data_IF_054222420384
#
_entry.id   IF_054222420384
#
_cell.length_a   1.000
_cell.length_b   1.000
_cell.length_c   1.000
_cell.angle_alpha   90.00
_cell.angle_beta   90.00
_cell.angle_gamma   90.00
#
_symmetry.space_group_name_H-M   'P 1'
#
loop_
_entity.id
_entity.type
_entity.pdbx_description
1 polymer ?
#
# COMPACT_ATOMS: atom_id res chain seq x y z
N UNK A 1 -4.53 13.98 -5.08
CA UNK A 1 -3.09 15.26 -6.09
C UNK A 1 -2.00 14.79 -4.88
N UNK A 2 -0.86 14.84 -5.23
CA UNK A 2 0.43 14.89 -5.08
C UNK A 2 0.94 16.62 -4.92
N UNK A 3 0.68 16.59 -3.11
CA UNK A 3 0.80 18.19 -2.98
C UNK A 3 1.92 18.87 -2.72
N UNK A 4 3.08 17.70 -2.04
CA UNK A 4 4.40 17.58 -1.34
C UNK A 4 5.49 16.76 -2.20
N UNK A 5 6.47 17.45 -1.89
CA UNK A 5 7.36 16.42 -1.83
C UNK A 5 7.63 15.53 -1.11
N UNK A 6 7.91 15.48 0.22
CA UNK A 6 7.87 15.32 1.51
C UNK A 6 7.05 15.95 2.92
N UNK A 7 6.03 14.72 3.48
CA UNK A 7 5.20 15.54 4.85
C UNK A 7 6.42 15.65 5.50
N UNK A 8 7.58 14.72 5.79
CA UNK A 8 7.90 14.99 7.04
C UNK A 8 9.36 16.25 7.09
N UNK A 9 8.75 17.20 6.05
CA UNK A 9 9.58 18.31 5.86
C UNK A 9 8.58 19.75 6.90
N UNK A 10 8.29 18.93 6.95
CA UNK A 10 6.82 20.30 7.87
C UNK A 10 6.41 19.84 8.99
N UNK A 11 7.46 19.57 10.13
CA UNK A 11 7.77 19.71 11.30
C UNK A 11 7.28 18.54 12.09
N UNK A 12 7.63 17.48 11.58
CA UNK A 12 7.10 16.27 12.74
C UNK A 12 7.78 16.01 14.03
N UNK A 13 7.54 16.63 14.59
CA UNK A 13 8.74 15.71 15.78
C UNK A 13 8.93 14.54 15.96
N UNK A 14 10.28 14.28 15.65
CA UNK A 14 10.91 12.62 16.36
C UNK A 14 10.36 11.57 15.16
N UNK A 15 11.46 11.44 14.46
CA UNK A 15 11.73 9.90 13.33
C UNK A 15 10.16 9.10 13.74
N UNK A 16 8.84 9.49 13.65
CA UNK A 16 7.44 8.47 13.29
C UNK A 16 7.01 8.67 12.11
N UNK A 17 7.92 7.95 11.40
CA UNK A 17 7.89 7.80 9.96
C UNK A 17 6.83 6.59 10.23
N UNK A 18 5.93 7.19 9.85
CA UNK A 18 4.70 6.38 9.74
C UNK A 18 4.77 5.19 8.25
N UNK A 19 4.51 3.94 7.99
CA UNK A 19 4.34 3.24 7.01
C UNK A 19 3.87 1.75 7.33
N UNK A 20 3.47 0.95 6.60
CA UNK A 20 2.76 -0.42 6.14
C UNK A 20 3.96 -1.07 6.21
N UNK A 21 4.15 -2.31 7.08
CA UNK A 21 4.63 -3.97 7.06
C UNK A 21 4.16 -4.23 5.38
N UNK A 22 5.58 -5.13 4.17
CA UNK A 22 4.69 -5.47 2.84
C UNK A 22 5.41 -6.87 3.38
N UNK A 23 4.96 -8.00 3.03
CA UNK A 23 5.17 -9.14 3.15
C UNK A 23 5.42 -9.58 1.54
N UNK A 24 5.76 -10.98 0.94
CA UNK A 24 5.02 -11.30 -0.15
C UNK A 24 3.86 -11.55 0.07
N UNK A 25 3.13 -11.69 -1.56
CA UNK A 25 1.91 -12.58 -1.43
C UNK A 25 1.82 -13.57 -1.48
N UNK A 26 1.25 -14.81 -0.74
CA UNK A 26 1.05 -16.02 -0.93
C UNK A 26 -0.23 -16.43 -0.82
N UNK A 27 -0.42 -17.54 -1.83
CA UNK A 27 -1.37 -18.00 -1.74
C UNK A 27 -1.46 -19.59 -1.93
N UNK A 28 -1.50 -20.58 -1.18
CA UNK A 28 -1.18 -21.83 -0.55
C UNK A 28 0.25 -22.01 -0.32
N UNK A 29 0.64 -23.20 -1.45
CA UNK A 29 1.92 -22.75 -1.30
C UNK A 29 2.92 -22.38 -3.03
N UNK A 30 2.16 -21.03 -3.36
CA UNK A 30 2.73 -20.54 -4.31
C UNK A 30 3.00 -19.12 -4.19
N UNK A 31 3.81 -18.86 -4.25
CA UNK A 31 4.01 -17.03 -4.20
C UNK A 31 3.12 -16.83 -5.34
N UNK A 32 2.51 -15.74 -5.15
CA UNK A 32 1.84 -14.81 -5.99
C UNK A 32 2.79 -13.76 -6.23
N UNK A 33 3.22 -12.72 -5.81
CA UNK A 33 3.61 -11.64 -6.16
C UNK A 33 4.72 -11.54 -4.90
N UNK A 34 6.15 -11.67 -5.16
CA UNK A 34 7.47 -11.69 -4.84
C UNK A 34 7.91 -10.35 -3.57
N UNK A 35 8.44 -10.58 -2.49
CA UNK A 35 8.67 -9.17 -1.56
C UNK A 35 9.15 -8.12 -2.48
N UNK A 36 10.33 -8.89 -3.43
CA UNK A 36 10.98 -7.72 -4.07
C UNK A 36 10.01 -7.00 -5.08
N UNK A 37 9.59 -7.28 -5.92
CA UNK A 37 8.78 -6.20 -6.52
C UNK A 37 7.12 -5.58 -5.99
N UNK A 38 7.44 -6.14 -4.13
CA UNK A 38 6.39 -5.27 -4.00
C UNK A 38 6.92 -3.55 -3.25
N UNK A 39 8.40 -3.77 -3.13
CA UNK A 39 9.46 -2.64 -2.40
C UNK A 39 9.95 -2.27 -3.15
N UNK A 40 10.22 -2.67 -4.32
CA UNK A 40 11.05 -1.51 -5.61
C UNK A 40 10.19 -0.52 -5.81
N UNK A 41 10.61 0.66 -5.68
CA UNK A 41 10.04 2.47 -5.83
C UNK A 41 9.40 2.52 -4.79
N UNK A 42 9.13 1.91 -4.00
CA UNK A 42 8.57 2.58 -2.52
C UNK A 42 10.34 3.31 -1.85
N UNK A 43 9.47 4.03 -0.79
CA UNK A 43 10.48 4.49 0.21
C UNK A 43 10.20 3.86 1.68
N UNK A 44 11.65 3.54 1.79
CA UNK A 44 12.02 2.77 2.94
C UNK A 44 10.97 3.79 4.25
N UNK A 45 10.70 3.14 5.58
CA UNK A 45 9.82 3.62 6.34
C UNK A 45 10.59 3.65 7.24
N UNK A 46 11.85 2.92 7.80
CA UNK A 46 13.23 2.57 8.28
C UNK A 46 14.14 1.66 7.88
N UNK A 47 15.31 2.58 8.26
CA UNK A 47 16.90 1.92 7.86
C UNK A 47 17.06 0.36 8.07
N UNK A 48 16.75 -0.38 6.82
CA UNK A 48 17.58 -1.50 6.05
C UNK A 48 18.60 -1.97 6.03
N UNK A 49 19.42 -2.82 7.00
CA UNK A 49 21.22 -2.77 7.30
C UNK A 49 21.20 -4.54 6.22
N UNK A 50 22.16 -4.06 6.20
CA UNK A 50 22.70 -6.05 6.05
C UNK A 50 23.27 -6.50 7.20
N UNK A 51 22.55 -7.76 7.60
CA UNK A 51 22.45 -8.23 8.75
C UNK A 51 24.08 -8.96 9.05
N UNK A 52 24.20 -9.37 8.22
CA UNK A 52 25.82 -9.87 8.53
C UNK A 52 27.04 -8.97 8.09
N UNK A 53 26.92 -7.94 7.58
CA UNK A 53 27.66 -6.77 7.51
C UNK A 53 28.12 -5.61 8.67
N UNK A 54 26.56 -5.47 8.94
CA UNK A 54 26.10 -4.02 9.72
C UNK A 54 25.81 -2.58 8.75
N UNK A 55 26.23 -3.19 7.27
CA UNK A 55 26.22 -1.32 6.07
C UNK A 55 24.60 -1.42 5.65
N UNK A 56 24.89 -0.27 5.84
CA UNK A 56 22.86 0.30 5.55
C UNK A 56 22.89 -0.34 3.93
N UNK A 57 21.81 -0.80 3.47
CA UNK A 57 21.54 -0.92 2.68
C UNK A 57 20.62 -0.51 1.77
N UNK A 58 19.65 0.51 2.88
CA UNK A 58 18.59 1.36 2.08
C UNK A 58 18.43 2.36 3.70
N UNK A 59 19.10 3.73 3.48
CA UNK A 59 18.27 4.75 4.35
C UNK A 59 16.90 4.71 4.84
N UNK A 60 16.58 5.25 6.19
CA UNK A 60 15.49 5.94 6.30
C UNK A 60 14.99 6.79 5.63
N UNK A 61 13.81 6.54 4.78
CA UNK A 61 13.42 8.00 4.04
C UNK A 61 13.95 7.63 2.51
N UNK A 62 14.69 6.92 1.98
CA UNK A 62 15.07 6.58 0.61
C UNK A 62 14.67 5.33 -0.13
N UNK A 63 14.33 5.62 -1.35
CA UNK A 63 14.05 4.46 -2.67
C UNK A 63 14.37 3.77 -2.50
N UNK A 64 13.37 2.35 -2.47
CA UNK A 64 14.09 1.14 -2.52
C UNK A 64 14.54 0.91 -3.91
N UNK A 65 15.66 1.09 -4.49
CA UNK A 65 15.95 0.68 -5.87
C UNK A 65 15.84 -0.64 -6.44
N UNK A 66 15.78 -1.11 -7.41
CA UNK A 66 16.10 -2.33 -7.82
C UNK A 66 17.23 -3.30 -7.18
N UNK A 67 17.97 -3.00 -7.63
CA UNK A 67 19.49 -3.30 -7.14
C UNK A 67 19.40 -3.65 -5.26
N UNK A 68 19.33 -2.88 -4.99
CA UNK A 68 19.37 -2.59 -3.17
C UNK A 68 17.92 -3.41 -3.14
N UNK A 69 16.63 -4.01 -3.60
CA UNK A 69 15.44 -4.53 -3.43
C UNK A 69 16.26 -6.12 -3.44
N UNK A 70 16.82 -6.70 -4.39
CA UNK A 70 17.47 -8.05 -4.53
C UNK A 70 18.68 -7.99 -3.17
N UNK A 71 19.07 -7.30 -2.72
CA UNK A 71 19.75 -7.70 -1.38
C UNK A 71 18.78 -7.43 -0.21
N UNK A 72 18.02 -6.65 0.18
CA UNK A 72 17.06 -6.66 0.90
C UNK A 72 16.02 -7.81 1.59
N UNK A 73 15.60 -8.40 0.27
CA UNK A 73 14.75 -9.71 0.11
C UNK A 73 15.92 -10.77 1.02
N UNK A 74 17.32 -10.98 0.83
CA UNK A 74 17.97 -11.47 1.29
C UNK A 74 18.06 -11.70 2.66
N UNK A 75 17.74 -10.52 3.51
CA UNK A 75 18.01 -10.42 4.92
C UNK A 75 16.15 -10.32 5.59
N UNK A 76 15.73 -10.04 4.71
CA UNK A 76 13.88 -9.59 5.29
C UNK A 76 13.01 -10.35 4.48
N UNK A 77 12.00 -11.05 5.66
CA UNK A 77 10.83 -11.54 5.22
C UNK A 77 9.60 -10.55 5.08
N UNK A 78 9.94 -9.55 5.76
CA UNK A 78 8.71 -8.08 5.79
C UNK A 78 9.81 -6.82 5.99
N UNK A 79 9.14 -6.00 5.29
CA UNK A 79 9.84 -4.78 5.23
C UNK A 79 8.92 -3.47 5.63
N UNK A 80 9.31 -2.32 6.05
CA UNK A 80 8.16 -1.40 6.36
C UNK A 80 8.95 -0.32 5.46
N UNK A 81 7.42 -0.04 4.80
CA UNK A 81 7.58 1.39 3.71
C UNK A 81 6.76 2.33 4.04
N UNK A 82 7.26 3.40 3.32
CA UNK A 82 6.28 4.47 3.12
C UNK A 82 4.74 4.11 2.67
N UNK A 83 3.24 4.62 2.80
CA UNK A 83 2.45 4.28 2.44
C UNK A 83 1.06 5.33 2.48
N UNK A 84 0.26 5.72 0.95
CA UNK A 84 -0.52 6.89 1.00
C UNK A 84 -1.49 6.52 2.33
N UNK A 85 -1.94 5.38 2.40
CA UNK A 85 -2.41 4.70 3.53
C UNK A 85 -2.56 5.96 4.99
N UNK A 86 -0.78 6.24 5.02
CA UNK A 86 -0.23 6.42 6.50
C UNK A 86 0.00 7.85 6.29
N UNK A 87 -0.13 8.20 5.09
CA UNK A 87 0.61 9.70 4.67
C UNK A 87 -0.47 10.67 5.48
N UNK A 88 0.81 11.57 6.12
CA UNK A 88 -0.20 13.03 7.19
C UNK A 88 -0.17 14.09 6.28
N UNK A 89 -0.09 14.28 5.24
CA UNK A 89 -0.21 15.26 4.41
C UNK A 89 -2.06 15.13 4.27
N UNK A 90 -2.39 16.86 5.20
CA UNK A 90 -3.71 17.63 5.08
C UNK A 90 -5.04 17.19 3.99
N UNK A 91 -3.91 17.39 2.97
CA UNK A 91 -4.96 16.65 2.03
C UNK A 91 -4.03 16.41 1.18
N UNK A 92 -4.85 15.32 0.36
CA UNK A 92 -4.06 14.53 -0.93
C UNK A 92 -2.70 13.94 -0.24
N UNK A 93 -1.84 13.36 -1.07
CA UNK A 93 -0.52 12.43 -0.41
C UNK A 93 0.81 13.48 -0.97
N UNK A 94 1.72 12.95 -0.16
CA UNK A 94 3.40 13.08 -0.67
C UNK A 94 3.70 12.16 -1.31
N UNK A 95 4.45 12.93 -1.97
CA UNK A 95 5.48 12.17 -3.23
C UNK A 95 6.05 10.85 -2.96
N UNK A 96 6.87 10.84 -1.49
CA UNK A 96 7.78 10.37 -1.03
C UNK A 96 6.54 8.67 -0.61
N UNK A 97 5.55 9.58 0.28
CA UNK A 97 4.28 7.99 0.49
C UNK A 97 3.70 7.15 -1.23
N UNK A 98 3.81 8.31 -2.01
CA UNK A 98 3.39 7.78 -3.31
C UNK A 98 4.00 6.63 -3.91
N UNK A 99 5.77 6.99 -4.42
CA UNK A 99 6.81 6.55 -4.37
C UNK A 99 6.71 6.91 -6.18
N UNK A 100 7.05 6.10 -6.81
CA UNK A 100 7.51 5.61 -8.03
C UNK A 100 5.91 6.10 -8.97
N UNK A 101 6.28 7.01 -10.10
CA UNK A 101 5.23 7.48 -11.22
C UNK A 101 5.55 5.86 -12.08
N UNK A 102 4.26 5.16 -12.32
CA UNK A 102 4.40 3.84 -13.06
C UNK A 102 4.58 4.36 -14.22
N UNK A 103 4.35 5.40 -15.02
CA UNK A 103 4.55 5.93 -16.41
C UNK A 103 5.74 6.44 -16.82
N UNK A 104 6.13 7.33 -16.22
CA UNK A 104 7.66 7.48 -16.56
C UNK A 104 8.79 6.96 -15.40
N UNK A 105 8.73 6.01 -14.58
CA UNK A 105 9.39 4.98 -13.65
C UNK A 105 10.36 6.25 -12.73
N UNK A 106 10.10 7.00 -12.82
CA UNK A 106 11.22 8.21 -11.95
C UNK A 106 9.64 8.21 -10.92
N UNK A 107 10.76 9.15 -9.44
CA UNK A 107 9.70 9.78 -9.04
C UNK A 107 8.50 10.36 -9.04
N UNK A 108 7.15 10.91 -8.59
CA UNK A 108 5.99 11.26 -8.93
C UNK A 108 5.84 12.84 -8.98
N UNK A 109 6.10 13.45 -9.76
CA UNK A 109 6.09 15.06 -9.62
C UNK A 109 4.81 15.49 -9.05
N UNK A 110 5.07 16.64 -8.13
CA UNK A 110 4.37 17.60 -7.25
C UNK A 110 3.12 17.98 -8.54
N UNK A 111 1.94 17.78 -7.73
CA UNK A 111 0.63 18.50 -8.97
C UNK A 111 0.06 17.16 -9.50
N UNK A 112 0.57 16.11 -9.60
CA UNK A 112 0.40 14.80 -10.30
C UNK A 112 -1.02 14.29 -9.78
N UNK A 113 -1.91 14.11 -11.08
CA UNK A 113 -2.93 13.62 -10.09
C UNK A 113 -3.73 12.14 -10.12
N UNK A 114 -2.62 11.35 -9.14
CA UNK A 114 -2.71 10.23 -8.68
C UNK A 114 -4.27 9.45 -8.82
N UNK A 115 -5.15 10.18 -7.98
CA UNK A 115 -6.17 9.66 -7.84
C UNK A 115 -7.49 9.64 -8.78
N UNK A 116 -7.46 10.14 -9.77
CA UNK A 116 -8.12 10.00 -10.86
C UNK A 116 -6.91 8.83 -11.80
N UNK A 117 -5.74 9.02 -11.60
CA UNK A 117 -5.06 7.21 -12.15
C UNK A 117 -5.85 6.14 -11.89
N UNK A 118 -5.74 6.38 -10.11
CA UNK A 118 -6.30 5.28 -9.84
C UNK A 118 -8.08 4.84 -9.72
N UNK A 119 -8.21 6.04 -10.16
CA UNK A 119 -9.77 5.86 -10.33
C UNK A 119 -10.14 5.18 -11.56
N UNK A 120 -9.98 5.65 -12.43
CA UNK A 120 -9.77 5.20 -14.20
C UNK A 120 -9.00 3.86 -14.02
N UNK A 121 -7.64 3.27 -13.30
CA UNK A 121 -7.65 2.33 -13.52
C UNK A 121 -8.47 1.27 -12.69
N UNK A 122 -9.56 1.24 -11.83
CA UNK A 122 -9.95 0.61 -11.64
C UNK A 122 -11.22 0.78 -12.24
N UNK A 123 -12.22 1.56 -12.30
CA UNK A 123 -13.23 1.74 -13.25
C UNK A 123 -13.15 1.37 -14.28
N UNK A 124 -12.44 1.24 -15.67
CA UNK A 124 -12.02 0.68 -16.48
C UNK A 124 -12.50 -1.20 -16.47
N UNK A 125 -11.55 -1.99 -15.42
CA UNK A 125 -11.84 -3.49 -15.87
C UNK A 125 -13.24 -3.78 -15.14
N UNK A 126 -13.70 -2.63 -13.70
CA UNK A 126 -14.83 -2.47 -13.13
C UNK A 126 -15.93 -2.69 -14.16
N UNK A 127 -16.15 -2.16 -15.53
CA UNK A 127 -16.95 -2.29 -16.33
C UNK A 127 -16.94 -4.05 -16.54
N UNK A 128 -16.49 -4.34 -17.16
CA UNK A 128 -16.02 -5.30 -18.07
C UNK A 128 -16.10 -6.99 -17.41
N UNK A 129 -15.83 -6.56 -15.77
CA UNK A 129 -16.54 -7.46 -14.55
C UNK A 129 -17.87 -7.63 -14.30
N UNK A 130 -18.57 -6.44 -14.55
CA UNK A 130 -19.89 -6.64 -14.95
C UNK A 130 -20.83 -7.37 -15.35
N UNK A 131 -20.12 -7.40 -16.76
CA UNK A 131 -21.14 -8.15 -18.08
C UNK A 131 -20.36 -9.51 -17.51
N UNK A 132 -19.79 -9.70 -16.69
CA UNK A 132 -19.11 -11.55 -16.46
C UNK A 132 -19.99 -12.08 -15.31
N UNK A 133 -20.28 -10.87 -14.51
CA UNK A 133 -20.59 -11.47 -12.94
C UNK A 133 -22.50 -11.70 -12.94
N UNK A 134 -23.00 -11.40 -14.06
CA UNK A 134 -24.58 -11.36 -14.03
C UNK A 134 -24.80 -13.46 -14.88
N UNK A 135 -23.81 -13.75 -15.16
CA UNK A 135 -23.51 -14.93 -16.03
C UNK A 135 -22.99 -16.08 -14.70
N UNK A 136 -23.11 -15.52 -13.89
CA UNK A 136 -22.57 -16.56 -12.52
C UNK A 136 -23.83 -16.47 -11.31
N UNK A 137 -24.80 -17.04 -11.69
CA UNK A 137 -25.77 -16.93 -10.32
C UNK A 137 -25.07 -17.83 -9.16
N UNK A 138 -23.67 -17.77 -8.83
CA UNK A 138 -23.51 -18.19 -7.08
C UNK A 138 -24.28 -17.90 -6.13
N UNK A 139 -24.82 -19.36 -5.52
CA UNK A 139 -25.54 -19.10 -4.08
C UNK A 139 -24.73 -18.14 -2.95
N UNK A 140 -25.04 -16.97 -2.45
CA UNK A 140 -24.30 -16.55 -1.71
C UNK A 140 -24.68 -17.42 -0.40
N UNK A 141 -23.07 -17.76 0.55
CA UNK A 141 -22.85 -18.07 1.18
C UNK A 141 -23.36 -17.25 2.82
N UNK A 142 -24.43 -17.66 3.57
CA UNK A 142 -24.82 -17.14 4.55
C UNK A 142 -23.03 -16.57 5.49
N UNK A 143 -22.75 -15.26 5.61
CA UNK A 143 -21.66 -15.06 6.01
C UNK A 143 -20.26 -14.29 5.27
N UNK A 144 -20.76 -14.60 3.72
CA UNK A 144 -20.05 -13.70 3.10
C UNK A 144 -19.91 -12.11 2.96
N UNK A 145 -18.36 -11.77 3.58
CA UNK A 145 -18.09 -10.94 2.98
C UNK A 145 -17.83 -10.36 1.59
N UNK A 146 -18.89 -9.27 1.35
CA UNK A 146 -18.20 -8.63 0.10
C UNK A 146 -17.09 -8.58 -0.44
N UNK A 147 -17.27 -9.12 -2.01
CA UNK A 147 -16.15 -9.39 -2.41
C UNK A 147 -15.70 -8.55 -3.85
N UNK A 148 -14.79 -8.48 -4.46
CA UNK A 148 -15.00 -7.95 -5.98
C UNK A 148 -15.98 -7.30 -6.42
N UNK A 149 -16.29 -6.31 -7.62
CA UNK A 149 -16.95 -5.03 -7.80
C UNK A 149 -18.23 -4.67 -6.84
N UNK A 150 -19.04 -5.57 -6.32
CA UNK A 150 -19.78 -4.87 -4.63
C UNK A 150 -18.54 -4.28 -4.13
N UNK A 151 -17.54 -4.82 -3.31
CA UNK A 151 -17.07 -4.37 -2.36
C UNK A 151 -16.21 -2.95 -3.03
N UNK A 152 -16.12 -2.81 -4.52
CA UNK A 152 -15.07 -1.73 -4.68
C UNK A 152 -16.51 -0.92 -4.81
N UNK A 153 -17.83 -1.03 -4.86
CA UNK A 153 -18.73 0.36 -5.31
C UNK A 153 -18.75 0.20 -3.65
N UNK A 154 -19.38 -0.35 -2.80
CA UNK A 154 -19.50 -0.01 -1.25
C UNK A 154 -18.34 1.05 -0.70
N UNK A 155 -16.70 0.72 -1.14
CA UNK A 155 -16.02 1.61 -0.39
C UNK A 155 -15.69 3.00 -1.49
N UNK A 156 -15.74 3.27 -2.95
CA UNK A 156 -15.99 4.33 -3.52
C UNK A 156 -17.48 5.09 -2.88
N UNK A 157 -18.33 4.84 -2.75
CA UNK A 157 -19.62 5.28 -1.84
C UNK A 157 -19.51 5.09 -0.41
N UNK A 158 -18.74 4.89 0.30
CA UNK A 158 -18.23 5.09 1.54
C UNK A 158 -19.80 4.20 2.65
N UNK A 159 -20.45 2.94 1.62
CA UNK A 159 -21.20 2.68 2.34
C UNK A 159 -21.07 1.72 3.39
N UNK A 160 -21.53 1.49 4.55
CA UNK A 160 -21.34 1.03 5.79
C UNK A 160 -21.21 -0.91 5.31
N UNK A 161 -19.87 -1.26 5.62
CA UNK A 161 -20.11 -2.82 4.76
C UNK A 161 -20.72 -3.86 6.20
N UNK A 162 -21.17 -5.02 5.20
CA UNK A 162 -21.55 -5.81 5.53
C UNK A 162 -20.83 -6.55 6.67
N UNK A 163 -19.72 -6.85 7.23
CA UNK A 163 -19.01 -7.16 7.64
C UNK A 163 -18.06 -6.42 8.84
N UNK A 164 -18.71 -5.60 10.09
CA UNK A 164 -18.19 -4.59 10.86
C UNK A 164 -16.28 -4.99 11.46
N UNK A 165 -15.30 -4.53 11.60
CA UNK A 165 -14.47 -4.78 12.61
C UNK A 165 -15.08 -4.60 14.03
N UNK A 166 -14.51 -5.11 14.61
CA UNK A 166 -14.99 -4.78 16.07
C UNK A 166 -13.94 -3.63 16.17
N UNK A 167 -14.46 -2.16 16.47
CA UNK A 167 -13.47 -1.54 17.27
C UNK A 167 -13.75 -0.89 18.97
N UNK A 168 -12.41 -0.66 19.30
CA UNK A 168 -12.03 -0.05 20.74
C UNK A 168 -11.86 1.22 20.29
N UNK A 169 -12.36 2.35 20.93
CA UNK A 169 -12.06 3.65 21.59
C UNK A 169 -11.06 3.64 22.51
N UNK A 170 -10.85 3.14 23.40
CA UNK A 170 -9.83 2.91 24.37
C UNK A 170 -8.40 2.17 24.20
N UNK A 171 -7.34 2.51 24.80
CA UNK A 171 -6.28 1.92 24.36
C UNK A 171 -6.14 0.77 25.23
N UNK A 172 -5.43 -0.73 25.25
CA UNK A 172 -5.84 -1.99 25.62
C UNK A 172 -4.98 -2.86 25.22
N UNK A 173 -4.72 -3.66 26.32
CA UNK A 173 -4.18 -5.08 25.77
C UNK A 173 -5.18 -6.25 25.35
N UNK A 174 -5.42 -6.57 23.79
CA UNK A 174 -6.57 -7.65 23.56
C UNK A 174 -5.87 -8.96 24.38
N UNK A 175 -6.79 -9.67 25.16
CA UNK A 175 -6.54 -11.16 25.44
C UNK A 175 -7.24 -11.81 24.41
N UNK A 176 -6.80 -13.27 24.27
CA UNK A 176 -8.03 -13.89 23.46
C UNK A 176 -8.07 -15.20 24.21
#
# INVERSE_FOLDING_TARGET
RILTSDVTEVKVRNNDIRGVYVTAIVEGNGVIEPLEDRIVGRTAAETLINKDTGEVIVPLNEEIMEDKAKEVVKYYDKVKIRSVLTCRSRYGVCAKCYGRDLGTGGKVNVGESVGIIAAQSIGEPGTQLTMRTFHTGGVASAGDITQGLPRVEELFEARKPKGNAIVTEIDGTVSI
#
